data_IF_638324536760
#
_entry.id   IF_638324536760
#
_cell.length_a   1.000
_cell.length_b   1.000
_cell.length_c   1.000
_cell.angle_alpha   90.00
_cell.angle_beta   90.00
_cell.angle_gamma   90.00
#
_symmetry.space_group_name_H-M   'P 1'
#
loop_
_entity.id
_entity.type
_entity.pdbx_description
1 polymer ?
#
# COMPACT_ATOMS: atom_id res chain seq x y z
N UNK A 1 -7.56 -13.98 15.36
CA UNK A 1 -7.85 -12.53 16.56
C UNK A 1 -8.29 -11.67 15.57
N UNK A 2 -9.38 -10.72 16.44
CA UNK A 2 -9.40 -9.78 15.01
C UNK A 2 -8.89 -8.66 15.18
N UNK A 3 -8.03 -8.11 14.03
CA UNK A 3 -7.29 -6.94 14.12
C UNK A 3 -7.94 -5.75 14.66
N UNK A 4 -7.40 -4.79 15.42
CA UNK A 4 -8.01 -3.85 15.38
C UNK A 4 -7.39 -2.40 14.49
N UNK A 5 -7.81 -1.48 13.82
CA UNK A 5 -7.14 -0.89 12.84
C UNK A 5 -7.60 0.93 12.94
N UNK A 6 -6.60 1.41 13.68
CA UNK A 6 -6.72 2.76 14.42
C UNK A 6 -6.95 3.62 12.63
N UNK A 7 -7.38 4.55 13.07
CA UNK A 7 -7.72 6.10 11.64
C UNK A 7 -6.10 6.84 11.61
N UNK A 8 -5.56 6.79 10.36
CA UNK A 8 -4.55 7.84 10.83
C UNK A 8 -5.19 9.30 10.38
N UNK A 9 -6.27 9.60 9.64
CA UNK A 9 -7.70 11.03 9.30
C UNK A 9 -8.54 10.83 9.71
N UNK A 10 -9.28 11.78 10.16
CA UNK A 10 -10.35 11.83 10.54
C UNK A 10 -11.40 11.07 9.74
N UNK A 11 -10.89 11.50 8.52
CA UNK A 11 -12.08 10.76 7.39
C UNK A 11 -11.49 9.48 7.17
N UNK A 12 -10.67 8.78 7.86
CA UNK A 12 -10.39 7.17 7.44
C UNK A 12 -11.18 6.06 8.37
N UNK A 13 -12.09 6.53 9.05
CA UNK A 13 -13.09 6.26 10.24
C UNK A 13 -13.68 5.03 9.53
N UNK A 14 -14.22 5.11 8.21
CA UNK A 14 -14.84 3.69 7.14
C UNK A 14 -14.04 2.94 6.94
N UNK A 15 -12.70 3.64 6.41
CA UNK A 15 -11.95 2.43 5.83
C UNK A 15 -11.40 1.55 6.90
N UNK A 16 -11.11 2.28 8.19
CA UNK A 16 -10.94 1.27 9.32
C UNK A 16 -11.70 0.51 9.87
N UNK A 17 -12.84 0.81 9.87
CA UNK A 17 -14.17 -0.20 10.07
C UNK A 17 -13.83 -1.43 9.15
N UNK A 18 -14.07 -0.76 7.66
CA UNK A 18 -14.26 -2.30 6.84
C UNK A 18 -12.51 -2.81 6.66
N UNK A 19 -11.66 -2.70 7.08
CA UNK A 19 -10.31 -3.38 7.53
C UNK A 19 -11.12 -4.02 8.81
N UNK A 20 -11.06 -3.83 9.76
CA UNK A 20 -11.65 -4.55 10.99
C UNK A 20 -12.99 -5.60 10.68
N UNK A 21 -13.46 -5.16 9.83
CA UNK A 21 -14.59 -6.51 9.51
C UNK A 21 -13.85 -7.53 8.34
N UNK A 22 -13.44 -7.24 7.40
CA UNK A 22 -12.42 -7.98 6.62
C UNK A 22 -11.44 -8.59 7.52
N UNK A 23 -10.45 -8.60 8.53
CA UNK A 23 -10.32 -9.29 9.44
C UNK A 23 -10.84 -10.01 10.51
N UNK A 24 -12.28 -9.80 10.68
CA UNK A 24 -13.50 -10.63 11.31
C UNK A 24 -13.12 -11.34 10.51
N UNK A 25 -13.79 -11.63 9.06
CA UNK A 25 -13.96 -12.93 8.56
C UNK A 25 -13.47 -13.31 8.47
N UNK A 26 -12.19 -13.01 7.81
CA UNK A 26 -10.63 -13.61 7.08
C UNK A 26 -9.63 -13.40 7.93
N UNK A 27 -9.51 -13.50 8.81
CA UNK A 27 -8.79 -13.23 10.17
C UNK A 27 -6.62 -13.60 9.56
N UNK A 28 -6.51 -14.86 8.68
CA UNK A 28 -5.19 -14.81 7.75
C UNK A 28 -5.18 -14.04 6.69
N UNK A 29 -5.76 -12.91 6.37
CA UNK A 29 -5.84 -12.25 4.98
C UNK A 29 -4.79 -10.85 5.33
N UNK A 30 -3.42 -11.52 4.89
CA UNK A 30 -2.30 -10.37 5.01
C UNK A 30 -2.77 -9.48 3.86
N UNK A 31 -1.93 -8.10 4.55
CA UNK A 31 -1.94 -7.20 3.91
C UNK A 31 -3.19 -6.10 3.90
N UNK A 32 -4.13 -6.28 4.55
CA UNK A 32 -5.19 -5.25 4.83
C UNK A 32 -4.95 -4.30 5.22
N UNK A 33 -3.63 -3.62 5.24
CA UNK A 33 -3.03 -2.44 5.41
C UNK A 33 -2.44 -1.62 4.19
N UNK A 34 -2.20 -2.00 3.11
CA UNK A 34 -2.12 -1.89 1.90
C UNK A 34 -3.44 -1.03 1.45
N UNK A 35 -4.52 -1.64 1.86
CA UNK A 35 -5.87 -0.81 1.57
C UNK A 35 -5.61 0.27 2.24
N UNK A 36 -5.89 1.70 1.24
CA UNK A 36 -6.30 2.98 1.53
C UNK A 36 -7.03 3.47 0.79
N UNK A 37 -7.46 4.26 1.77
CA UNK A 37 -8.90 4.93 1.56
C UNK A 37 -8.07 5.72 0.03
N UNK A 38 -8.98 5.85 -0.76
CA UNK A 38 -8.98 7.05 -1.77
C UNK A 38 -9.33 8.09 -1.40
N UNK A 39 -8.20 8.82 -0.97
CA UNK A 39 -8.21 10.36 -0.77
C UNK A 39 -8.23 11.13 -1.56
N UNK A 40 -9.00 11.18 -2.81
CA UNK A 40 -9.86 12.18 -3.89
C UNK A 40 -11.28 12.47 -3.22
N UNK A 41 -11.92 11.81 -1.81
CA UNK A 41 -12.45 11.57 -1.21
C UNK A 41 -12.84 12.21 -0.53
N UNK A 42 -13.41 13.74 -0.44
CA UNK A 42 -12.66 14.73 0.55
C UNK A 42 -13.81 14.95 1.39
N UNK A 43 -14.64 13.68 1.21
CA UNK A 43 -16.14 13.74 2.45
C UNK A 43 -16.26 12.11 2.96
N UNK A 44 -15.25 11.28 3.39
CA UNK A 44 -14.80 10.16 3.71
C UNK A 44 -16.16 8.94 3.29
N UNK A 45 -15.50 7.86 3.63
CA UNK A 45 -16.65 6.89 2.94
C UNK A 45 -18.11 6.85 3.29
N UNK A 46 -18.63 7.08 2.39
CA UNK A 46 -20.51 6.31 2.96
C UNK A 46 -20.43 5.37 2.90
N UNK A 47 -21.69 4.71 3.90
CA UNK A 47 -22.46 3.61 4.22
C UNK A 47 -22.66 2.94 2.82
N UNK A 48 -22.98 3.31 1.39
CA UNK A 48 -22.92 2.77 0.08
C UNK A 48 -21.41 2.43 -0.27
N UNK A 49 -20.42 3.19 0.01
CA UNK A 49 -18.75 2.78 -0.37
C UNK A 49 -18.32 1.61 0.63
N UNK A 50 -18.87 2.08 1.42
CA UNK A 50 -18.62 0.66 2.57
C UNK A 50 -19.40 -0.41 1.95
N UNK A 51 -20.40 -0.71 1.86
CA UNK A 51 -21.10 -1.89 1.07
C UNK A 51 -20.54 -2.33 -0.21
N UNK A 52 -20.06 -1.24 -1.06
CA UNK A 52 -19.36 -1.99 -2.16
C UNK A 52 -18.01 -2.14 -2.12
N UNK A 53 -17.48 -1.63 -1.10
CA UNK A 53 -15.72 -2.26 -0.77
C UNK A 53 -16.55 -3.98 0.02
N UNK A 54 -16.46 -3.97 1.05
CA UNK A 54 -17.17 -5.33 1.38
C UNK A 54 -18.04 -6.51 0.31
N UNK A 55 -18.31 -6.07 -0.62
CA UNK A 55 -18.98 -6.86 -1.78
C UNK A 55 -17.80 -7.47 -1.77
N UNK A 56 -16.50 -6.83 -2.52
CA UNK A 56 -15.64 -7.46 -2.97
C UNK A 56 -15.00 -8.44 -2.82
N UNK A 57 -15.07 -8.55 -1.34
CA UNK A 57 -14.74 -9.32 -0.45
C UNK A 57 -15.59 -10.39 -0.06
N UNK A 58 -16.47 -10.69 -1.18
CA UNK A 58 -17.57 -11.51 -0.93
C UNK A 58 -18.37 -11.27 0.61
N UNK A 59 -18.09 -10.19 1.11
CA UNK A 59 -19.47 -9.78 2.34
C UNK A 59 -20.38 -8.69 1.57
N UNK A 60 -21.19 -9.52 1.74
CA UNK A 60 -22.66 -8.72 1.50
C UNK A 60 -23.16 -7.90 3.03
N UNK A 61 -23.58 -6.68 2.49
CA UNK A 61 -24.13 -5.91 4.06
C UNK A 61 -24.99 -4.93 3.39
N UNK A 62 -25.73 -4.94 4.34
CA UNK A 62 -26.93 -3.82 4.02
C UNK A 62 -27.18 -2.93 5.58
N UNK A 63 -27.59 -2.16 4.80
CA UNK A 63 -27.64 -0.77 6.10
C UNK A 63 -29.04 -0.84 6.52
N UNK A 64 -29.43 -0.77 8.14
CA UNK A 64 -30.63 -0.85 8.88
C UNK A 64 -30.95 0.43 9.84
N UNK A 65 -31.74 0.98 9.64
CA UNK A 65 -32.46 1.82 10.65
C UNK A 65 -32.62 1.57 11.97
N UNK A 66 -32.55 2.01 13.15
CA UNK A 66 -32.64 1.49 14.33
C UNK A 66 -33.01 2.39 15.06
N UNK A 67 -34.51 2.38 15.45
CA UNK A 67 -35.25 3.22 16.96
C UNK A 67 -34.98 3.05 18.37
N UNK A 68 -34.70 1.45 18.66
CA UNK A 68 -34.94 1.74 20.00
C UNK A 68 -33.68 0.68 20.14
N UNK A 69 -33.03 0.77 21.43
CA UNK A 69 -32.08 0.12 22.18
C UNK A 69 -31.84 -1.26 21.81
N UNK A 70 -33.07 -1.90 22.32
CA UNK A 70 -33.68 -3.28 22.99
C UNK A 70 -33.11 -4.02 21.23
N UNK A 71 -33.43 -3.46 20.13
CA UNK A 71 -32.92 -3.92 18.83
C UNK A 71 -32.04 -4.12 19.00
N UNK A 72 -30.83 -3.34 19.02
CA UNK A 72 -29.16 -4.05 19.47
C UNK A 72 -29.01 -5.74 20.17
N UNK A 73 -29.91 -5.84 20.72
CA UNK A 73 -30.24 -7.20 21.46
C UNK A 73 -30.04 -8.43 20.42
N UNK A 74 -30.59 -8.43 19.32
CA UNK A 74 -30.84 -9.46 18.36
C UNK A 74 -30.33 -8.99 17.18
N UNK A 75 -29.19 -8.25 17.21
CA UNK A 75 -28.20 -8.16 15.57
C UNK A 75 -26.84 -9.58 15.74
N UNK A 76 -26.62 -9.47 14.50
CA UNK A 76 -25.42 -10.21 14.48
C UNK A 76 -24.28 -9.79 14.60
N UNK A 77 -23.26 -10.25 15.18
CA UNK A 77 -22.24 -9.81 15.08
C UNK A 77 -21.08 -10.05 13.40
N UNK A 78 -20.60 -9.53 13.44
CA UNK A 78 -19.98 -8.10 13.93
C UNK A 78 -20.84 -7.28 13.08
N UNK A 79 -21.09 -6.06 13.38
CA UNK A 79 -22.02 -4.72 12.88
C UNK A 79 -21.41 -3.84 12.85
N UNK A 80 -21.36 -2.81 12.00
CA UNK A 80 -20.90 -1.43 11.82
C UNK A 80 -22.15 -0.13 12.88
N UNK A 81 -21.87 0.40 13.11
CA UNK A 81 -22.63 1.25 13.81
C UNK A 81 -22.29 2.72 13.42
N UNK A 82 -23.37 3.57 13.16
CA UNK A 82 -22.89 5.30 12.97
C UNK A 82 -23.55 5.86 14.57
N UNK A 83 -22.74 6.45 14.29
CA UNK A 83 -22.45 7.45 15.92
C UNK A 83 -22.04 8.77 15.69
N UNK A 84 -22.32 9.57 16.75
CA UNK A 84 -21.94 11.37 16.26
C UNK A 84 -20.93 11.78 17.12
N UNK A 85 -20.11 11.87 16.38
CA UNK A 85 -19.18 12.89 17.48
C UNK A 85 -18.50 13.90 17.17
N UNK A 86 -18.70 15.11 18.00
CA UNK A 86 -18.56 16.31 17.31
C UNK A 86 -19.42 17.09 16.90
N UNK A 87 -20.62 16.47 16.34
CA UNK A 87 -21.32 17.13 15.14
C UNK A 87 -21.03 16.28 13.62
N UNK A 88 -20.40 15.48 14.09
CA UNK A 88 -19.60 14.96 12.48
C UNK A 88 -20.03 13.00 12.58
N UNK A 89 -20.82 12.65 11.74
CA UNK A 89 -20.95 11.32 11.70
C UNK A 89 -19.56 10.69 11.94
N UNK A 90 -19.37 9.18 12.93
CA UNK A 90 -18.41 8.46 12.92
C UNK A 90 -19.01 7.13 13.38
N UNK A 91 -18.04 5.89 12.37
CA UNK A 91 -18.47 5.04 12.06
C UNK A 91 -17.15 3.84 13.48
N UNK A 92 -17.94 3.15 13.88
CA UNK A 92 -17.69 2.33 15.04
C UNK A 92 -17.70 0.83 14.62
N UNK A 93 -16.86 -0.13 14.97
CA UNK A 93 -17.29 -2.09 14.52
C UNK A 93 -17.93 -2.57 15.59
N UNK A 94 -19.02 -2.99 16.42
CA UNK A 94 -19.01 -3.67 17.56
C UNK A 94 -18.82 -5.39 17.09
N UNK A 95 -18.18 -5.56 17.67
CA UNK A 95 -16.99 -7.48 17.53
C UNK A 95 -17.85 -8.31 17.93
N UNK A 96 -18.56 -8.17 19.48
CA UNK A 96 -18.93 -9.18 19.86
C UNK A 96 -19.65 -7.98 21.37
N UNK A 97 -20.36 -8.90 22.18
CA UNK A 97 -21.10 -8.58 23.23
C UNK A 97 -22.15 -9.24 24.07
N UNK A 98 -21.76 -8.80 24.91
CA UNK A 98 -23.22 -9.89 26.58
C UNK A 98 -24.21 -8.58 26.14
N UNK A 99 -25.54 -8.88 27.03
CA UNK A 99 -27.24 -8.24 27.14
C UNK A 99 -26.55 -6.48 27.89
N UNK A 100 -25.37 -6.89 28.37
CA UNK A 100 -25.04 -5.11 29.56
C UNK A 100 -23.57 -4.33 28.73
N UNK A 101 -22.75 -5.31 28.17
CA UNK A 101 -21.27 -4.79 27.53
C UNK A 101 -20.95 -5.16 26.37
N UNK A 102 -20.62 -4.42 25.47
CA UNK A 102 -20.23 -4.75 24.06
C UNK A 102 -18.55 -4.40 24.09
N UNK A 103 -18.05 -5.33 23.13
CA UNK A 103 -16.84 -5.19 22.81
C UNK A 103 -16.78 -4.75 21.58
N UNK A 104 -15.92 -3.09 21.31
CA UNK A 104 -16.21 -2.28 20.53
C UNK A 104 -14.60 -1.87 19.93
N UNK A 105 -14.45 -1.86 18.42
CA UNK A 105 -13.58 -1.33 18.15
C UNK A 105 -13.71 0.26 16.90
N UNK A 106 -13.05 1.06 18.13
CA UNK A 106 -13.79 2.09 17.62
C UNK A 106 -12.42 3.05 16.89
N UNK A 107 -12.37 2.98 15.54
CA UNK A 107 -11.07 3.60 14.75
C UNK A 107 -10.24 4.79 15.48
N UNK A 108 -10.91 5.41 16.34
CA UNK A 108 -10.33 6.76 17.04
C UNK A 108 -9.82 6.32 18.22
N UNK A 109 -9.85 5.46 19.18
CA UNK A 109 -9.26 4.78 20.21
C UNK A 109 -7.66 4.01 19.23
N UNK A 110 -6.83 3.54 20.22
CA UNK A 110 -5.74 2.85 20.17
C UNK A 110 -5.99 1.38 20.27
N UNK A 111 -7.10 1.01 21.15
CA UNK A 111 -7.15 -0.67 21.49
C UNK A 111 -8.51 -0.48 21.30
N UNK A 112 -9.36 -1.80 21.32
CA UNK A 112 -10.34 -2.39 21.49
C UNK A 112 -11.09 -2.06 22.77
N UNK A 113 -12.16 -1.57 23.09
CA UNK A 113 -12.71 -1.24 23.99
C UNK A 113 -14.39 -1.88 24.50
N UNK A 114 -14.14 -1.84 25.72
CA UNK A 114 -15.61 -2.76 26.20
C UNK A 114 -16.42 -1.19 26.62
N UNK A 115 -17.85 -1.32 26.12
CA UNK A 115 -18.35 0.06 26.10
C UNK A 115 -20.00 -0.79 26.43
N UNK A 116 -21.12 0.14 27.51
CA UNK A 116 -21.98 -0.04 27.80
C UNK A 116 -23.17 0.17 26.49
N UNK A 117 -24.00 -0.99 26.24
CA UNK A 117 -24.86 -0.80 25.20
C UNK A 117 -25.69 0.53 25.34
N UNK A 118 -26.18 0.93 26.27
CA UNK A 118 -26.76 2.12 26.13
C UNK A 118 -26.40 3.45 26.49
N UNK A 119 -24.85 3.22 26.67
CA UNK A 119 -23.99 4.43 26.36
C UNK A 119 -23.78 4.61 24.38
N UNK A 120 -23.54 3.26 24.35
CA UNK A 120 -23.74 3.63 22.69
C UNK A 120 -24.59 3.98 21.65
N UNK A 121 -25.92 3.48 22.36
CA UNK A 121 -26.88 3.81 21.73
C UNK A 121 -27.45 5.41 22.22
N UNK A 122 -26.96 5.86 23.20
CA UNK A 122 -26.82 7.10 23.46
C UNK A 122 -26.20 7.93 22.24
N UNK A 123 -24.78 7.46 21.44
CA UNK A 123 -24.38 8.68 20.97
C UNK A 123 -23.94 7.81 19.39
N UNK A 124 -24.98 7.08 19.08
CA UNK A 124 -25.88 6.64 18.27
C UNK A 124 -26.95 7.75 16.90
N UNK A 125 -26.29 7.47 15.86
CA UNK A 125 -27.30 8.44 14.88
C UNK A 125 -28.68 6.89 14.48
N UNK A 126 -28.65 5.28 15.37
CA UNK A 126 -29.80 4.97 15.09
C UNK A 126 -29.59 4.03 13.59
N UNK A 127 -28.27 4.47 12.90
CA UNK A 127 -27.89 3.44 11.81
C UNK A 127 -26.75 2.29 11.87
N UNK A 128 -27.45 1.44 11.44
CA UNK A 128 -26.16 0.31 11.31
C UNK A 128 -25.91 -0.54 9.99
N UNK A 129 -24.81 -0.90 9.94
CA UNK A 129 -25.08 -1.57 8.88
C UNK A 129 -24.01 -3.13 9.64
N UNK A 130 -24.92 -4.44 8.65
CA UNK A 130 -24.92 -5.73 9.17
C UNK A 130 -24.16 -6.63 8.19
N UNK A 131 -22.47 -6.41 8.04
CA UNK A 131 -21.83 -7.46 7.20
C UNK A 131 -22.51 -8.97 7.33
N UNK A 132 -22.75 -9.68 6.18
CA UNK A 132 -22.91 -11.24 6.22
C UNK A 132 -21.55 -11.68 5.25
N UNK A 133 -20.79 -12.90 5.66
CA UNK A 133 -19.94 -13.64 5.12
C UNK A 133 -20.79 -14.21 3.96
N UNK A 134 -20.72 -14.46 2.69
CA UNK A 134 -21.20 -15.20 1.54
C UNK A 134 -20.68 -16.18 1.46
N UNK A 135 -21.67 -17.28 1.57
CA UNK A 135 -20.97 -19.18 2.17
C UNK A 135 -20.28 -19.48 1.27
N UNK A 136 -20.48 -19.16 -0.41
CA UNK A 136 -20.02 -19.74 -1.42
C UNK A 136 -18.09 -19.36 -1.79
N UNK A 137 -17.78 -18.21 -0.87
CA UNK A 137 -16.78 -18.12 -1.29
C UNK A 137 -15.60 -17.80 -0.01
N UNK A 138 -14.41 -19.20 0.02
CA UNK A 138 -13.87 -19.20 0.95
C UNK A 138 -12.42 -18.61 0.55
N UNK A 139 -12.06 -16.56 0.76
CA UNK A 139 -11.07 -16.10 0.20
C UNK A 139 -9.87 -16.32 0.89
N UNK A 140 -9.64 -17.20 1.90
CA UNK A 140 -8.90 -18.05 2.45
C UNK A 140 -7.82 -18.61 1.59
N UNK A 141 -8.18 -19.42 0.97
CA UNK A 141 -7.73 -20.27 -0.16
C UNK A 141 -7.67 -19.49 -2.05
N UNK A 142 -7.66 -18.23 -1.68
CA UNK A 142 -7.36 -17.57 -2.99
C UNK A 142 -6.34 -16.28 -2.70
N UNK A 143 -5.13 -16.83 -2.50
CA UNK A 143 -3.65 -16.01 -2.58
C UNK A 143 -3.98 -15.09 -3.55
N UNK A 144 -4.69 -15.10 -4.92
CA UNK A 144 -4.97 -14.32 -5.80
C UNK A 144 -5.90 -13.06 -6.06
N UNK A 145 -6.74 -13.21 -4.72
CA UNK A 145 -7.48 -12.26 -4.45
C UNK A 145 -7.25 -10.71 -4.00
N UNK A 146 -6.16 -11.51 -3.05
CA UNK A 146 -5.54 -10.55 -1.75
C UNK A 146 -5.12 -9.17 -2.18
N UNK A 147 -5.42 -8.40 -2.58
CA UNK A 147 -4.58 -6.76 -3.14
C UNK A 147 -3.57 -7.17 -3.95
N UNK A 148 -4.25 -6.45 -5.39
CA UNK A 148 -3.13 -5.37 -5.58
C UNK A 148 -2.81 -4.37 -4.62
N UNK A 149 -1.28 -4.43 -4.29
CA UNK A 149 -1.04 -3.42 -3.05
C UNK A 149 -1.14 -2.13 -3.89
N UNK A 150 -1.15 -1.10 -2.95
CA UNK A 150 -0.94 -0.04 -3.58
C UNK A 150 0.48 0.34 -4.36
N UNK A 151 1.82 -0.71 -3.31
CA UNK A 151 2.75 -0.37 -4.17
C UNK A 151 2.90 -0.70 -5.61
N UNK A 152 1.82 -1.74 -6.11
CA UNK A 152 1.90 -3.05 -6.93
C UNK A 152 1.30 -1.85 -7.72
N UNK A 153 0.02 -1.13 -7.76
CA UNK A 153 -0.81 -0.53 -8.27
C UNK A 153 0.06 0.85 -8.97
N UNK A 154 0.60 1.43 -8.07
CA UNK A 154 1.81 2.54 -8.33
C UNK A 154 2.72 2.02 -9.07
N UNK A 155 3.65 1.18 -8.71
CA UNK A 155 4.77 0.79 -9.66
C UNK A 155 4.46 0.11 -11.35
N UNK A 156 2.89 -0.72 -11.35
CA UNK A 156 2.60 -0.53 -12.73
C UNK A 156 2.22 0.58 -13.38
N UNK A 157 1.69 1.67 -12.60
CA UNK A 157 1.55 2.66 -13.30
C UNK A 157 2.44 3.71 -13.89
N UNK A 158 3.33 3.37 -13.04
CA UNK A 158 5.16 4.44 -13.38
C UNK A 158 5.65 3.52 -14.41
N UNK A 159 5.47 1.93 -14.21
CA UNK A 159 6.46 1.32 -15.42
C UNK A 159 5.38 1.71 -17.14
N UNK A 160 4.12 1.86 -16.79
CA UNK A 160 3.44 2.42 -17.70
C UNK A 160 4.12 3.57 -17.98
N UNK A 161 4.04 4.74 -17.44
CA UNK A 161 4.59 5.77 -17.83
C UNK A 161 6.03 6.01 -18.34
N UNK A 162 6.89 4.91 -17.85
CA UNK A 162 8.05 5.08 -18.57
C UNK A 162 7.73 5.05 -20.26
N UNK A 163 8.14 5.69 -20.80
CA UNK A 163 8.84 5.52 -22.32
C UNK A 163 9.40 4.49 -23.11
N UNK A 164 9.44 3.78 -24.08
CA UNK A 164 9.55 2.40 -24.41
C UNK A 164 10.90 2.30 -25.19
N UNK A 165 11.21 3.47 -25.03
CA UNK A 165 13.26 3.86 -25.01
C UNK A 165 13.92 3.54 -23.88
N UNK A 166 13.50 3.95 -22.86
CA UNK A 166 14.44 3.85 -21.38
C UNK A 166 14.06 2.14 -21.32
N UNK A 167 12.83 1.64 -21.24
CA UNK A 167 12.72 -0.16 -21.13
C UNK A 167 13.85 -0.43 -21.99
N UNK A 168 13.93 -0.09 -23.24
CA UNK A 168 14.64 -1.24 -23.84
C UNK A 168 16.71 -0.70 -23.77
N UNK A 169 16.58 0.48 -23.06
CA UNK A 169 17.43 0.62 -22.91
C UNK A 169 18.65 -0.16 -21.57
N UNK A 170 17.68 -0.04 -20.37
CA UNK A 170 17.83 -1.20 -19.44
C UNK A 170 17.85 -2.57 -19.87
N UNK A 171 17.39 -2.52 -20.55
CA UNK A 171 17.40 -4.25 -21.40
C UNK A 171 18.67 -5.02 -21.70
N UNK A 172 19.04 -3.59 -22.78
CA UNK A 172 20.09 -3.83 -23.48
C UNK A 172 21.90 -3.83 -22.46
N UNK A 173 21.42 -2.92 -21.58
CA UNK A 173 22.68 -2.77 -20.95
C UNK A 173 22.59 -3.50 -20.05
N UNK A 174 21.71 -4.18 -19.45
CA UNK A 174 21.68 -5.19 -18.64
C UNK A 174 22.11 -6.49 -19.34
N UNK A 175 21.85 -6.96 -20.57
CA UNK A 175 22.40 -8.37 -21.59
C UNK A 175 23.55 -7.89 -21.30
N UNK A 176 24.09 -6.66 -22.05
CA UNK A 176 25.68 -6.04 -22.31
C UNK A 176 26.42 -6.59 -20.78
N UNK A 177 25.92 -6.04 -19.66
CA UNK A 177 27.03 -6.44 -18.57
C UNK A 177 26.84 -7.57 -18.10
N UNK A 178 26.32 -8.93 -18.43
CA UNK A 178 26.42 -10.36 -18.08
C UNK A 178 27.41 -10.80 -19.12
N UNK A 179 26.91 -10.49 -20.98
CA UNK A 179 28.11 -11.35 -22.13
C UNK A 179 29.14 -10.85 -21.74
N UNK A 180 29.52 -9.27 -21.36
CA UNK A 180 30.69 -8.78 -21.49
C UNK A 180 32.28 -9.52 -20.55
N UNK A 181 31.36 -9.99 -19.19
CA UNK A 181 32.25 -10.28 -18.38
C UNK A 181 32.59 -11.55 -18.51
N UNK A 182 31.62 -12.69 -19.26
CA UNK A 182 31.59 -14.01 -19.74
C UNK A 182 32.98 -13.97 -21.29
N UNK A 183 32.69 -13.24 -22.27
CA UNK A 183 33.34 -12.96 -23.09
C UNK A 183 35.04 -12.85 -22.70
N UNK A 184 34.74 -11.76 -21.81
CA UNK A 184 36.47 -11.53 -21.26
C UNK A 184 37.06 -12.35 -20.86
N UNK A 185 36.57 -13.50 -19.70
CA UNK A 185 36.99 -14.59 -19.13
C UNK A 185 36.99 -15.32 -20.01
N UNK A 186 36.64 -15.99 -20.94
CA UNK A 186 36.78 -16.85 -22.44
C UNK A 186 38.06 -16.22 -22.82
N UNK A 187 38.04 -14.92 -23.43
CA UNK A 187 39.17 -14.29 -24.09
C UNK A 187 40.90 -14.80 -23.19
N UNK A 188 40.76 -14.44 -21.70
CA UNK A 188 41.71 -14.79 -21.05
C UNK A 188 42.22 -15.78 -20.89
N UNK A 189 41.22 -17.19 -20.87
CA UNK A 189 41.20 -18.67 -20.70
C UNK A 189 42.09 -19.23 -22.06
N UNK A 190 41.46 -19.14 -23.11
CA UNK A 190 42.38 -18.63 -24.69
C UNK A 190 43.58 -18.29 -24.80
N UNK A 191 43.85 -16.97 -24.16
CA UNK A 191 45.36 -16.47 -24.01
C UNK A 191 46.20 -17.27 -23.23
N UNK A 192 45.97 -17.59 -21.85
CA UNK A 192 46.38 -18.58 -20.99
C UNK A 192 47.04 -19.74 -21.56
N UNK A 193 46.02 -20.59 -22.02
CA UNK A 193 46.13 -21.85 -22.86
C UNK A 193 47.10 -21.98 -23.55
N UNK A 194 46.97 -20.92 -24.85
CA UNK A 194 48.07 -21.22 -25.78
C UNK A 194 49.14 -20.28 -25.87
N UNK A 195 49.70 -19.73 -24.34
CA UNK A 195 50.54 -18.81 -24.56
C UNK A 195 51.97 -19.25 -25.16
N UNK A 196 52.11 -20.32 -25.49
CA UNK A 196 53.53 -20.71 -25.98
C UNK A 196 53.39 -20.76 -27.34
N UNK A 197 52.13 -21.35 -27.90
CA UNK A 197 51.62 -21.82 -29.21
C UNK A 197 51.97 -20.67 -30.41
N UNK A 198 51.50 -19.63 -29.73
CA UNK A 198 50.77 -18.33 -30.77
C UNK A 198 52.00 -17.32 -30.69
N UNK A 199 51.72 -16.91 -31.78
CA UNK A 199 52.81 -15.62 -32.40
C UNK A 199 52.37 -14.48 -31.13
N UNK A 200 53.71 -13.84 -30.88
CA UNK A 200 53.56 -12.70 -30.18
C UNK A 200 52.67 -11.33 -30.44
N UNK A 201 52.73 -11.29 -32.01
CA UNK A 201 51.04 -10.28 -32.46
C UNK A 201 50.20 -10.78 -31.51
N UNK A 202 49.75 -11.96 -32.06
CA UNK A 202 48.55 -11.95 -31.60
C UNK A 202 48.17 -12.18 -30.15
N UNK A 203 48.95 -12.70 -29.24
CA UNK A 203 49.12 -12.32 -27.52
C UNK A 203 48.74 -10.78 -27.25
N UNK A 204 49.95 -9.88 -28.22
CA UNK A 204 49.18 -8.56 -27.76
C UNK A 204 47.80 -8.01 -28.38
N UNK A 205 47.29 -8.63 -29.54
CA UNK A 205 46.34 -8.25 -30.07
C UNK A 205 45.24 -9.11 -28.88
N UNK A 206 44.98 -9.84 -28.04
CA UNK A 206 44.02 -10.56 -27.25
C UNK A 206 44.25 -9.72 -26.34
N UNK A 207 45.35 -9.32 -25.76
CA UNK A 207 45.58 -8.21 -24.45
C UNK A 207 44.42 -7.00 -24.38
N UNK A 208 44.78 -6.09 -25.86
CA UNK A 208 44.03 -5.23 -25.71
C UNK A 208 43.05 -5.07 -26.05
N UNK A 209 42.02 -5.93 -26.72
CA UNK A 209 40.95 -6.70 -26.61
C UNK A 209 40.43 -7.17 -25.27
N UNK A 210 40.77 -7.28 -24.27
CA UNK A 210 40.43 -7.60 -23.23
C UNK A 210 40.71 -6.38 -22.33
N UNK A 211 41.63 -5.32 -22.47
CA UNK A 211 41.70 -4.14 -22.16
C UNK A 211 40.63 -3.56 -22.82
N UNK A 212 40.47 -3.33 -23.65
CA UNK A 212 39.25 -2.53 -24.50
C UNK A 212 37.43 -3.05 -23.95
N UNK A 213 37.58 -4.14 -23.55
CA UNK A 213 36.18 -4.93 -23.33
C UNK A 213 36.25 -4.99 -21.72
N UNK A 214 37.20 -4.20 -20.85
CA UNK A 214 37.35 -4.24 -19.18
C UNK A 214 36.60 -2.49 -19.37
N UNK A 215 36.90 -1.84 -20.17
CA UNK A 215 36.77 -0.25 -21.01
C UNK A 215 35.52 -0.19 -21.07
N UNK A 216 34.63 -1.42 -21.66
CA UNK A 216 33.43 -1.06 -22.34
C UNK A 216 32.68 -1.67 -21.53
N UNK A 217 33.04 -2.39 -20.58
CA UNK A 217 32.00 -2.98 -19.21
C UNK A 217 32.37 -1.55 -18.42
N UNK A 218 33.09 -1.15 -18.12
CA UNK A 218 33.13 -0.19 -17.01
C UNK A 218 32.36 1.27 -17.61
N UNK A 219 31.98 1.31 -19.05
CA UNK A 219 31.28 2.49 -19.51
C UNK A 219 29.90 2.07 -19.25
N UNK A 220 29.67 0.79 -19.49
CA UNK A 220 27.74 0.42 -19.57
C UNK A 220 27.49 0.31 -18.21
N UNK A 221 28.43 -0.33 -17.35
CA UNK A 221 28.19 -0.36 -15.63
C UNK A 221 27.89 1.51 -15.46
N UNK A 222 28.77 2.35 -16.25
CA UNK A 222 28.07 3.70 -15.37
C UNK A 222 26.96 4.32 -16.38
N UNK A 223 27.06 3.77 -17.21
CA UNK A 223 25.62 4.25 -17.65
C UNK A 223 24.17 3.75 -17.30
N UNK A 224 24.34 2.62 -17.42
CA UNK A 224 23.29 1.47 -16.63
C UNK A 224 23.04 2.29 -15.01
N UNK A 225 24.43 2.25 -14.26
CA UNK A 225 24.18 3.37 -13.08
C UNK A 225 23.29 4.57 -12.95
N UNK A 226 23.47 5.51 -13.78
CA UNK A 226 23.14 6.65 -14.14
C UNK A 226 21.61 6.53 -14.40
N UNK A 227 21.25 5.90 -15.25
CA UNK A 227 19.68 5.29 -15.82
C UNK A 227 18.49 5.00 -14.87
N UNK A 228 19.55 4.11 -14.10
CA UNK A 228 18.74 3.36 -13.16
C UNK A 228 18.29 4.53 -11.53
N UNK A 229 19.08 5.44 -11.31
CA UNK A 229 19.44 6.27 -10.41
C UNK A 229 18.23 7.24 -11.09
N UNK A 230 18.49 7.85 -12.41
CA UNK A 230 17.44 9.07 -13.11
C UNK A 230 15.80 8.14 -13.13
N UNK A 231 15.54 6.93 -13.60
CA UNK A 231 14.44 6.48 -12.83
C UNK A 231 13.54 6.19 -11.35
N UNK A 232 14.75 6.08 -10.88
CA UNK A 232 14.42 5.58 -9.08
C UNK A 232 13.68 7.26 -9.08
N UNK A 233 15.20 8.19 -9.14
CA UNK A 233 14.48 9.66 -8.67
C UNK A 233 13.52 10.39 -9.59
N UNK A 234 13.35 9.52 -10.57
CA UNK A 234 11.71 10.38 -11.52
C UNK A 234 10.49 9.44 -10.47
N UNK A 235 11.14 7.86 -10.33
CA UNK A 235 9.66 7.29 -9.76
C UNK A 235 9.46 8.09 -8.06
N UNK A 236 10.45 8.28 -7.52
CA UNK A 236 10.37 9.16 -5.64
C UNK A 236 9.25 10.97 -6.43
N UNK A 237 9.68 10.95 -7.17
CA UNK A 237 9.20 12.51 -7.06
C UNK A 237 7.99 12.20 -7.82
N UNK A 238 7.75 11.90 -8.94
CA UNK A 238 5.97 10.81 -8.63
C UNK A 238 5.60 10.85 -7.80
N UNK A 239 6.18 9.97 -6.87
CA UNK A 239 5.43 9.24 -5.43
C UNK A 239 4.69 10.53 -4.39
N UNK A 240 5.97 11.12 -4.23
CA UNK A 240 6.56 12.79 -3.56
C UNK A 240 5.06 13.77 -3.96
N UNK A 241 5.33 14.33 -5.24
CA UNK A 241 4.37 15.15 -6.06
C UNK A 241 2.75 14.62 -5.85
N UNK A 242 2.75 13.31 -6.42
CA UNK A 242 1.28 12.89 -5.92
C UNK A 242 1.01 12.59 -4.46
N UNK A 243 1.54 12.77 -3.61
CA UNK A 243 1.08 12.29 -2.25
C UNK A 243 1.62 13.72 -1.89
N UNK A 244 1.79 14.86 -1.93
CA UNK A 244 1.99 15.80 -1.25
C UNK A 244 0.71 17.08 -2.10
N UNK A 245 0.20 16.49 -3.21
CA UNK A 245 -1.09 17.30 -4.33
C UNK A 245 -2.09 16.39 -3.87
N UNK A 246 -1.74 15.30 -3.31
CA UNK A 246 -3.55 14.68 -2.58
C UNK A 246 -3.55 15.56 -1.50
N UNK A 247 -2.46 15.57 -0.09
CA UNK A 247 -2.54 16.19 0.89
C UNK A 247 -2.49 17.79 0.75
N UNK A 248 -2.20 18.82 0.06
CA UNK A 248 -2.60 20.02 -0.62
C UNK A 248 -4.23 20.09 -1.07
N UNK A 249 -4.64 19.72 -1.82
CA UNK A 249 -6.04 19.59 -2.19
C UNK A 249 -6.91 19.15 -0.52
N UNK A 250 -6.48 18.28 -0.01
CA UNK A 250 -7.07 18.18 1.35
C UNK A 250 -6.75 19.31 2.53
N UNK A 251 -5.61 19.97 2.60
CA UNK A 251 -5.39 21.19 3.09
C UNK A 251 -6.40 22.24 3.30
N UNK A 252 -7.02 22.48 1.48
CA UNK A 252 -7.38 23.64 1.35
C UNK A 252 -8.82 23.78 1.81
N UNK A 253 -9.39 22.06 2.25
CA UNK A 253 -10.78 22.23 2.77
C UNK A 253 -10.52 22.18 4.00
N UNK A 254 -9.66 21.69 4.71
CA UNK A 254 -10.05 21.40 6.28
C UNK A 254 -8.90 22.63 6.88
N UNK A 255 -8.51 23.88 6.66
CA UNK A 255 -8.16 24.93 7.06
C UNK A 255 -7.41 24.50 8.48
N UNK A 256 -6.83 23.42 8.99
CA UNK A 256 -6.22 22.52 10.05
C UNK A 256 -4.58 22.81 10.37
N UNK A 257 -4.09 24.07 10.91
CA UNK A 257 -2.75 24.32 11.08
C UNK A 257 -1.79 23.96 11.49
N UNK A 258 -2.75 23.54 12.58
CA UNK A 258 -1.48 22.15 13.28
C UNK A 258 -1.33 21.13 12.76
N UNK A 259 -1.67 20.37 11.97
CA UNK A 259 -1.25 19.44 10.54
C UNK A 259 -0.18 19.96 9.70
N UNK A 260 0.03 21.03 9.03
CA UNK A 260 0.70 21.82 8.53
C UNK A 260 2.05 22.05 9.41
N UNK A 261 2.12 22.32 10.50
CA UNK A 261 3.94 22.79 11.47
C UNK A 261 4.21 21.02 11.42
N UNK A 262 3.05 19.98 11.81
CA UNK A 262 3.68 18.60 12.02
C UNK A 262 3.94 18.05 10.91
N UNK A 263 3.50 18.27 9.71
CA UNK A 263 4.08 17.45 7.88
C UNK A 263 4.61 18.83 7.66
N UNK A 264 5.13 19.62 7.97
CA UNK A 264 6.32 20.50 7.81
C UNK A 264 7.93 20.46 8.01
N UNK A 265 7.42 19.50 9.67
CA UNK A 265 8.56 19.09 10.13
C UNK A 265 9.11 17.73 9.58
N UNK A 266 8.25 17.33 9.53
CA UNK A 266 8.52 15.70 9.03
C UNK A 266 8.57 15.85 7.79
N UNK A 267 8.87 16.82 7.02
CA UNK A 267 9.49 16.93 5.20
C UNK A 267 10.36 17.78 5.49
N UNK A 268 10.85 18.57 6.20
CA UNK A 268 12.24 19.03 7.04
C UNK A 268 13.33 18.01 7.37
N UNK A 269 12.39 16.93 8.25
CA UNK A 269 13.48 16.13 8.49
C UNK A 269 13.62 14.55 7.63
N UNK A 270 12.51 14.50 6.91
CA UNK A 270 13.22 13.48 5.73
C UNK A 270 14.20 13.56 4.73
N UNK A 271 14.17 15.29 4.32
CA UNK A 271 15.00 15.99 3.44
C UNK A 271 16.23 16.40 3.68
N UNK A 272 16.83 16.04 5.02
CA UNK A 272 17.99 15.89 5.94
C UNK A 272 17.95 14.63 6.22
N UNK A 273 18.67 14.27 5.18
CA UNK A 273 19.17 12.86 5.01
C UNK A 273 20.55 12.45 6.33
N UNK A 274 19.69 12.82 7.69
CA UNK A 274 20.63 12.38 8.61
C UNK A 274 20.13 11.75 9.72
N UNK A 275 19.66 10.65 9.29
CA UNK A 275 19.92 8.82 9.92
C UNK A 275 20.37 8.19 8.82
#
# INVERSE_FOLDING_TARGET
>A
MVSHYKQATLLDCGMACVKTIISYYFPKLEHLDSLQFDNNNHQGLSLFDIEGILKNYSIDADSYQIDTPSLLNNLPFPYLMVVERAGLPHYIVVLDGDNNLLTVSDPANEEIEKISRLELFSQSVGIVLIPKKSESVNLEDRKDIVTISYADKLYHRFLASLGWKRKFAIFFLGIAKIILPVTIAFFLQITMSNLLNIQFSFQLFSLASIILGSYLYWQFSILETRLKGKIENDFLNDILSSFYQNQLNDFSLTKNYEYVSSYFWNLLLSATGIM
#
